data_IF_407174929130
#
_entry.id   IF_407174929130
#
_cell.length_a   1.000
_cell.length_b   1.000
_cell.length_c   1.000
_cell.angle_alpha   90.00
_cell.angle_beta   90.00
_cell.angle_gamma   90.00
#
_symmetry.space_group_name_H-M   'P 1'
#
loop_
_entity.id
_entity.type
_entity.pdbx_description
1 polymer ?
#
# COMPACT_ATOMS: atom_id res chain seq x y z
N UNK A 1 -9.63 16.31 1.33
CA UNK A 1 -8.76 14.81 0.84
C UNK A 1 -9.76 15.25 -0.07
N UNK A 2 -8.87 15.34 -1.49
CA UNK A 2 -9.66 15.91 -3.12
C UNK A 2 -9.81 14.75 -3.85
N UNK A 3 -10.90 13.85 -4.03
CA UNK A 3 -11.19 12.94 -4.54
C UNK A 3 -10.72 13.52 -7.04
N UNK A 4 -9.95 13.04 -7.44
CA UNK A 4 -10.03 13.27 -8.75
C UNK A 4 -9.81 12.49 -9.57
N UNK A 5 -9.93 12.26 -10.85
CA UNK A 5 -9.61 11.13 -11.91
C UNK A 5 -8.31 10.39 -11.31
N UNK A 6 -7.31 11.18 -11.00
CA UNK A 6 -6.04 10.63 -10.98
C UNK A 6 -6.05 10.04 -9.48
N UNK A 7 -6.69 10.30 -8.41
CA UNK A 7 -6.80 9.71 -6.96
C UNK A 7 -7.37 8.44 -6.94
N UNK A 8 -8.87 8.37 -8.04
CA UNK A 8 -9.58 7.67 -8.18
C UNK A 8 -10.29 7.18 -6.62
N UNK A 9 -11.54 6.31 -6.82
CA UNK A 9 -12.50 6.51 -5.60
C UNK A 9 -11.83 6.14 -4.16
N UNK A 10 -12.26 6.56 -2.94
CA UNK A 10 -11.63 6.37 -1.99
C UNK A 10 -11.99 5.08 -1.09
N UNK A 11 -11.33 4.10 -1.50
CA UNK A 11 -11.35 2.38 -0.80
C UNK A 11 -11.54 2.41 0.65
N UNK A 12 -10.54 3.23 1.51
CA UNK A 12 -10.63 2.91 2.74
C UNK A 12 -9.97 4.12 3.36
N UNK A 13 -10.52 4.80 4.86
CA UNK A 13 -9.51 5.32 5.68
C UNK A 13 -9.42 4.29 7.13
N UNK A 14 -8.19 4.53 7.49
CA UNK A 14 -7.83 3.19 8.98
C UNK A 14 -7.35 4.19 9.66
N UNK A 15 -7.18 4.42 11.06
CA UNK A 15 -6.28 4.61 11.80
C UNK A 15 -5.17 3.63 12.45
N UNK A 16 -4.15 4.10 12.20
CA UNK A 16 -3.07 3.27 12.18
C UNK A 16 -1.97 4.16 13.29
N UNK A 17 -0.58 3.24 13.72
CA UNK A 17 0.49 3.23 14.66
C UNK A 17 1.34 3.03 13.85
N UNK A 18 2.53 3.27 14.32
CA UNK A 18 3.96 3.32 13.14
C UNK A 18 4.53 1.95 13.40
N UNK A 19 4.05 0.79 14.66
CA UNK A 19 4.07 -0.39 14.94
C UNK A 19 3.38 -1.52 14.18
N UNK A 20 2.03 -0.58 13.12
CA UNK A 20 1.69 -1.86 12.65
C UNK A 20 1.87 -1.72 11.35
N UNK A 21 1.40 -2.93 10.62
CA UNK A 21 1.48 -3.48 8.99
C UNK A 21 0.43 -3.14 8.42
N UNK A 22 0.01 -2.76 7.13
CA UNK A 22 -0.79 -2.36 6.20
C UNK A 22 -1.20 -3.59 5.13
N UNK A 23 -2.03 -4.30 5.16
CA UNK A 23 -2.26 -5.38 4.46
C UNK A 23 -3.12 -5.62 3.13
N UNK A 24 -2.98 -4.65 2.02
CA UNK A 24 -3.89 -4.85 1.01
C UNK A 24 -3.67 -5.71 0.16
N UNK A 25 -4.95 -6.34 -0.05
CA UNK A 25 -5.22 -7.70 -0.95
C UNK A 25 -5.89 -6.82 -2.25
N UNK A 26 -5.85 -7.47 -3.67
CA UNK A 26 -5.80 -7.00 -4.83
C UNK A 26 -7.22 -8.24 -5.61
N UNK A 27 -7.70 -7.85 -6.70
CA UNK A 27 -8.98 -8.30 -7.00
C UNK A 27 -8.29 -9.79 -7.26
N UNK A 28 -7.01 -9.49 -8.39
CA UNK A 28 -6.35 -11.03 -8.52
C UNK A 28 -5.44 -11.52 -7.68
N UNK A 29 -6.13 -11.63 -6.53
CA UNK A 29 -5.64 -12.29 -4.89
C UNK A 29 -4.00 -11.94 -4.57
N UNK A 30 -3.32 -10.94 -5.12
CA UNK A 30 -2.01 -10.35 -4.60
C UNK A 30 -2.14 -9.77 -3.43
N UNK A 31 -1.44 -10.30 -2.31
CA UNK A 31 -1.45 -9.97 -0.49
C UNK A 31 -0.14 -9.08 -0.95
N UNK A 32 -0.18 -7.69 -0.55
CA UNK A 32 1.21 -7.28 -0.39
C UNK A 32 1.17 -6.47 1.14
N UNK A 33 1.96 -6.48 1.83
CA UNK A 33 1.73 -6.47 3.59
C UNK A 33 3.35 -5.21 3.49
N UNK A 34 3.01 -3.76 4.26
CA UNK A 34 3.63 -2.77 4.18
C UNK A 34 3.51 -1.91 5.61
N UNK A 35 4.88 -1.99 6.21
CA UNK A 35 5.31 -1.59 7.29
C UNK A 35 4.78 0.31 7.17
N UNK A 36 4.31 0.52 8.50
CA UNK A 36 3.29 1.92 8.56
C UNK A 36 4.49 2.65 8.58
N UNK A 37 5.38 2.42 9.44
CA UNK A 37 6.88 3.29 9.56
C UNK A 37 7.20 3.14 8.12
N UNK A 38 7.41 2.53 7.07
CA UNK A 38 8.27 2.86 6.07
C UNK A 38 7.03 3.76 4.97
N UNK A 39 5.85 4.34 5.30
CA UNK A 39 5.11 5.16 4.39
C UNK A 39 5.15 6.62 4.95
N UNK A 40 5.21 7.50 4.19
CA UNK A 40 6.13 8.65 4.64
C UNK A 40 4.56 9.47 4.77
N UNK A 41 4.95 10.40 5.89
CA UNK A 41 4.13 11.68 6.53
C UNK A 41 3.59 12.12 5.87
N UNK A 42 2.15 12.75 5.63
CA UNK A 42 2.14 13.90 4.61
C UNK A 42 1.06 14.46 5.28
N UNK A 43 0.73 16.05 4.93
CA UNK A 43 -0.37 16.71 5.71
C UNK A 43 -1.60 16.32 5.05
N UNK A 44 -3.02 16.14 5.62
CA UNK A 44 -4.19 16.45 4.74
C UNK A 44 -4.36 16.86 3.53
N UNK A 45 -3.96 18.03 3.63
CA UNK A 45 -4.16 19.30 2.33
C UNK A 45 -3.61 18.46 0.86
N UNK A 46 -2.83 17.43 1.11
CA UNK A 46 -2.03 16.94 -0.05
C UNK A 46 -2.99 15.91 -0.76
N UNK A 47 -2.64 15.26 -1.98
CA UNK A 47 -3.16 14.41 -2.85
C UNK A 47 -3.02 13.05 -2.25
N UNK A 48 -1.91 12.89 -1.34
CA UNK A 48 -0.97 11.12 -0.44
C UNK A 48 -0.07 11.00 -1.60
N UNK A 49 0.54 9.98 -1.09
CA UNK A 49 1.29 8.95 -2.11
C UNK A 49 0.69 7.69 -2.31
N UNK A 50 1.56 7.24 -3.69
CA UNK A 50 1.26 6.13 -3.87
C UNK A 50 2.29 5.01 -3.25
N UNK A 51 1.73 3.95 -2.69
CA UNK A 51 2.40 2.56 -1.65
C UNK A 51 2.86 2.23 -3.17
N UNK A 52 1.55 1.25 -3.90
CA UNK A 52 1.92 0.29 -4.93
C UNK A 52 1.85 0.85 -6.51
N UNK A 53 2.25 -0.14 -6.97
CA UNK A 53 1.88 0.32 -8.50
C UNK A 53 1.04 -1.23 -9.05
N UNK A 54 -0.53 -0.48 -9.70
CA UNK A 54 -1.07 -1.84 -9.94
C UNK A 54 -1.29 -1.98 -11.66
N UNK A 55 -1.09 -3.31 -12.17
CA UNK A 55 -1.36 -3.33 -13.68
C UNK A 55 -2.79 -2.98 -13.66
N UNK A 56 -2.71 -2.82 -14.78
CA UNK A 56 -3.87 -1.86 -14.96
C UNK A 56 -5.25 -2.66 -15.34
N UNK A 57 -5.49 -4.08 -15.31
CA UNK A 57 -6.40 -4.55 -15.10
C UNK A 57 -6.52 -5.02 -13.38
N UNK A 58 -5.54 -4.64 -12.48
CA UNK A 58 -6.11 -5.04 -11.27
C UNK A 58 -6.05 -3.58 -10.21
N UNK A 59 -7.23 -4.46 -9.55
CA UNK A 59 -7.96 -3.16 -8.38
C UNK A 59 -7.45 -3.37 -7.16
N UNK A 60 -7.76 -2.74 -6.52
CA UNK A 60 -7.75 -2.84 -4.21
C UNK A 60 -9.00 -3.38 -4.00
N UNK A 61 -9.11 -4.94 -3.76
CA UNK A 61 -10.18 -5.45 -3.44
C UNK A 61 -10.43 -5.39 -1.66
N UNK A 62 -9.54 -5.11 -1.08
CA UNK A 62 -9.51 -4.83 0.53
C UNK A 62 -8.20 -4.05 1.08
N UNK A 63 -8.32 -3.55 2.14
CA UNK A 63 -7.19 -3.15 2.89
C UNK A 63 -7.36 -3.19 4.55
N UNK A 64 -6.50 -4.06 5.38
CA UNK A 64 -6.71 -4.62 6.53
C UNK A 64 -5.58 -3.84 7.19
N UNK A 65 -5.63 -3.48 8.26
CA UNK A 65 -4.21 -3.04 9.61
C UNK A 65 -4.20 -3.92 10.39
N UNK A 66 -2.56 -4.73 10.14
CA UNK A 66 -2.20 -6.15 11.13
C UNK A 66 -1.11 -5.12 12.41
N UNK A 67 -1.71 -5.72 13.68
CA UNK A 67 -1.04 -5.74 14.31
C UNK A 67 0.62 -6.64 14.25
N UNK A 68 1.43 -5.58 14.64
CA UNK A 68 2.66 -6.51 14.79
C UNK A 68 2.74 -6.76 15.87
N UNK A 69 3.39 -8.76 16.62
CA UNK A 69 3.87 -9.08 17.59
C UNK A 69 4.96 -9.40 17.45
N UNK A 70 5.78 -9.00 18.85
CA UNK A 70 7.18 -8.82 18.28
C UNK A 70 7.60 -10.20 18.13
N UNK A 71 7.02 -11.18 18.33
CA UNK A 71 6.93 -12.67 17.97
C UNK A 71 7.28 -13.52 16.83
N UNK A 72 6.88 -12.46 15.74
CA UNK A 72 6.71 -12.75 14.12
C UNK A 72 7.45 -11.59 13.59
N UNK A 73 8.96 -12.55 13.51
CA UNK A 73 10.11 -12.13 12.18
C UNK A 73 9.73 -13.23 11.23
N UNK A 74 8.65 -12.32 10.70
CA UNK A 74 8.10 -12.79 9.23
C UNK A 74 9.49 -12.00 8.22
N UNK A 75 10.46 -12.82 7.48
CA UNK A 75 11.54 -12.45 6.55
C UNK A 75 10.47 -12.13 5.51
N UNK A 76 10.56 -10.65 5.08
CA UNK A 76 10.17 -10.39 4.09
C UNK A 76 11.79 -10.28 3.08
N UNK A 77 11.72 -11.06 2.24
CA UNK A 77 12.62 -11.42 0.93
C UNK A 77 11.87 -10.57 0.09
N UNK A 78 12.14 -9.19 -0.23
CA UNK A 78 11.47 -8.11 -1.06
C UNK A 78 11.97 -8.66 -2.73
N UNK A 79 11.30 -9.20 -3.27
CA UNK A 79 11.16 -8.96 -4.31
C UNK A 79 10.91 -7.61 -5.06
N UNK A 80 11.87 -6.26 -4.90
CA UNK A 80 12.51 -5.61 -5.35
C UNK A 80 11.89 -6.15 -6.86
N UNK A 81 10.21 -6.10 -7.25
CA UNK A 81 9.68 -5.73 -8.47
C UNK A 81 10.80 -4.36 -9.24
N UNK A 82 11.48 -4.64 -9.89
CA UNK A 82 12.49 -3.82 -11.07
C UNK A 82 11.88 -3.81 -12.10
N UNK A 83 10.90 -2.89 -12.38
CA UNK A 83 9.91 -2.38 -13.33
C UNK A 83 11.33 -1.92 -14.07
N UNK A 84 12.05 -2.45 -15.03
CA UNK A 84 12.91 -1.91 -16.05
C UNK A 84 11.95 -1.30 -17.21
N UNK A 85 11.75 -0.10 -16.99
CA UNK A 85 11.59 0.91 -18.06
C UNK A 85 12.13 0.32 -19.46
N UNK A 86 11.43 -0.05 -20.48
CA UNK A 86 11.87 -0.62 -21.27
C UNK A 86 11.41 0.91 -22.60
N UNK A 87 12.36 2.05 -22.21
CA UNK A 87 12.43 3.21 -23.09
C UNK A 87 13.00 2.70 -25.21
N UNK A 88 12.41 2.85 -25.88
CA UNK A 88 12.69 2.22 -27.11
C UNK A 88 13.35 1.14 -27.46
#
# INVERSE_FOLDING_TARGET
ISITEKTGSLVAIKAVQDSDDLMIITQLGITIRVAVNKIATYRRATQGVRLINLKETDKIASVARVYRNESEEEDTNGEDVDAENNES
#
